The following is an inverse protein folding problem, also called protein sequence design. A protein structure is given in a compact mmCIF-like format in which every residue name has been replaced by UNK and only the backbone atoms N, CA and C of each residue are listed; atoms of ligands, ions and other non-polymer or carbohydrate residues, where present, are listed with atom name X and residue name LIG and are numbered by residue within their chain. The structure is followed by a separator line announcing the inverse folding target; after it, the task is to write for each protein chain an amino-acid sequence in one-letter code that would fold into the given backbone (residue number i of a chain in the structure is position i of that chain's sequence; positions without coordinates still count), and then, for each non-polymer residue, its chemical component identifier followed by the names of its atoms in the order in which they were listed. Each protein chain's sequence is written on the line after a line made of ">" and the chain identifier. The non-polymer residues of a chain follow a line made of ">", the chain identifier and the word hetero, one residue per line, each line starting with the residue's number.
data_IF_066652754015
#
_entry.id   IF_066652754015
#
_cell.length_a   1.000
_cell.length_b   1.000
_cell.length_c   1.000
_cell.angle_alpha   90.00
_cell.angle_beta   90.00
_cell.angle_gamma   90.00
#
_symmetry.space_group_name_H-M   'P 1'
#
loop_
_entity.id
_entity.type
_entity.pdbx_description
1 polymer ?
#
# COMPACT_ATOMS: atom_id res chain seq x y z
N UNK A 1 42.42 -25.08 0.40
CA UNK A 1 41.73 -23.39 1.25
C UNK A 1 42.01 -22.48 0.17
N UNK A 2 41.09 -21.36 0.39
CA UNK A 2 39.91 -21.32 1.12
C UNK A 2 38.64 -21.07 0.54
N UNK A 3 37.53 -21.35 0.47
CA UNK A 3 36.11 -20.89 -0.04
C UNK A 3 35.49 -20.42 1.25
N UNK A 4 35.60 -18.92 0.93
CA UNK A 4 35.77 -17.93 1.67
C UNK A 4 36.03 -16.27 1.14
N UNK A 5 35.16 -16.30 0.22
CA UNK A 5 35.24 -14.51 0.27
C UNK A 5 33.40 -14.35 -0.74
N UNK A 6 32.31 -15.24 -0.81
CA UNK A 6 31.72 -14.74 -1.23
C UNK A 6 30.03 -14.47 -0.17
N UNK A 7 30.92 -13.56 0.43
CA UNK A 7 29.91 -12.57 1.40
C UNK A 7 30.23 -11.53 1.26
N UNK A 8 30.47 -10.35 0.51
CA UNK A 8 30.81 -9.08 0.60
C UNK A 8 28.87 -8.76 0.26
N UNK A 9 27.90 -8.59 1.59
CA UNK A 9 27.08 -7.98 1.23
C UNK A 9 27.21 -6.36 0.81
N UNK A 10 26.95 -5.76 -0.88
CA UNK A 10 27.10 -4.65 -1.04
C UNK A 10 26.98 -3.56 0.34
N UNK A 11 27.33 -3.01 0.72
CA UNK A 11 27.10 -1.34 1.52
C UNK A 11 26.20 -1.19 0.36
N UNK A 12 24.89 -1.24 0.90
CA UNK A 12 23.79 0.25 -0.53
C UNK A 12 24.38 1.08 -0.05
N UNK A 13 24.75 2.06 -1.03
CA UNK A 13 25.08 3.55 -0.72
C UNK A 13 23.76 4.49 -0.34
N UNK A 14 23.68 4.92 0.40
CA UNK A 14 22.73 5.47 1.16
C UNK A 14 21.98 6.61 -0.31
N UNK A 15 21.20 6.06 -1.19
CA UNK A 15 20.33 6.78 -2.05
C UNK A 15 19.24 7.96 -1.65
N UNK A 16 19.63 8.62 -0.33
CA UNK A 16 18.73 9.99 -0.10
C UNK A 16 19.80 11.10 1.14
N UNK A 17 19.37 11.86 1.24
CA UNK A 17 20.23 13.18 2.18
C UNK A 17 19.77 13.00 3.41
N UNK A 18 20.26 12.41 4.52
CA UNK A 18 19.84 12.19 6.17
C UNK A 18 19.52 13.39 6.44
N UNK A 19 19.93 14.60 6.15
CA UNK A 19 19.41 15.99 6.62
C UNK A 19 17.69 16.32 6.20
N UNK A 20 17.28 15.37 4.94
CA UNK A 20 15.99 16.04 4.21
C UNK A 20 15.46 14.34 3.73
N UNK A 21 15.05 13.71 4.51
CA UNK A 21 14.26 12.49 4.15
C UNK A 21 12.51 12.32 3.93
N UNK A 22 12.39 11.95 2.84
CA UNK A 22 10.92 12.03 2.59
C UNK A 22 10.22 10.88 2.69
N UNK A 23 9.09 11.18 2.31
CA UNK A 23 8.25 9.59 2.26
C UNK A 23 8.64 8.57 1.50
N UNK A 24 9.03 9.38 0.35
CA UNK A 24 9.64 8.67 -1.34
C UNK A 24 10.78 6.95 -0.70
N UNK A 25 11.83 7.85 0.36
CA UNK A 25 12.88 7.65 1.14
C UNK A 25 12.49 6.23 2.45
N UNK A 26 10.89 6.04 2.40
CA UNK A 26 10.43 4.99 3.58
C UNK A 26 11.26 3.82 3.50
N UNK A 27 11.59 2.77 4.39
CA UNK A 27 12.17 1.67 4.21
C UNK A 27 12.07 0.69 5.90
N UNK A 28 11.58 -0.52 5.25
CA UNK A 28 11.52 -1.69 6.13
C UNK A 28 12.41 -1.51 7.74
N UNK A 29 11.42 -1.26 8.65
CA UNK A 29 11.95 -0.75 9.95
C UNK A 29 11.77 1.18 10.25
N UNK A 30 11.83 1.21 9.36
CA UNK A 30 12.01 3.28 9.62
C UNK A 30 10.93 3.43 10.30
N UNK A 31 11.40 4.50 11.30
CA UNK A 31 9.73 5.11 12.02
C UNK A 31 9.36 6.54 11.53
N UNK A 32 8.25 7.03 11.86
CA UNK A 32 8.02 8.00 11.71
C UNK A 32 6.25 8.64 12.56
N UNK A 33 6.20 9.86 12.32
CA UNK A 33 5.17 10.46 13.24
C UNK A 33 4.26 11.06 12.14
N UNK A 34 2.54 10.47 12.47
CA UNK A 34 1.62 10.63 11.86
C UNK A 34 0.44 10.99 12.73
N UNK A 35 -0.48 12.10 12.75
CA UNK A 35 -1.29 12.32 13.62
C UNK A 35 -0.84 12.33 14.94
N UNK A 36 -0.15 12.60 15.88
CA UNK A 36 0.30 12.88 16.87
C UNK A 36 0.87 11.33 17.61
N UNK A 37 0.55 10.30 16.50
CA UNK A 37 1.03 8.91 16.99
C UNK A 37 2.72 8.48 16.16
N UNK A 38 3.59 7.37 16.36
CA UNK A 38 4.41 6.52 16.36
C UNK A 38 3.93 5.69 15.38
N UNK A 39 4.32 5.68 14.22
CA UNK A 39 4.24 4.40 13.39
C UNK A 39 5.87 3.83 13.25
N UNK A 40 5.78 2.86 12.50
CA UNK A 40 6.65 1.74 12.03
C UNK A 40 6.52 1.22 10.91
N UNK A 41 7.36 1.17 10.15
CA UNK A 41 7.27 0.42 8.24
C UNK A 41 7.90 -1.07 9.25
N UNK A 42 7.51 -2.36 8.62
CA UNK A 42 7.37 -3.45 9.25
C UNK A 42 7.28 -4.64 7.63
N UNK A 43 6.43 -3.96 6.58
CA UNK A 43 6.91 -4.69 5.51
C UNK A 43 6.52 -3.53 4.11
N UNK A 44 7.01 -3.69 2.87
CA UNK A 44 7.20 -2.70 1.86
C UNK A 44 6.59 -3.96 0.65
N UNK A 45 5.72 -3.12 0.11
CA UNK A 45 5.01 -3.92 -0.84
C UNK A 45 5.40 -2.96 -2.67
N UNK A 46 5.44 -4.02 -3.72
CA UNK A 46 6.08 -3.04 -4.65
C UNK A 46 4.76 -4.05 -5.83
N UNK A 47 4.50 -2.74 -6.87
CA UNK A 47 3.04 -3.38 -7.36
C UNK A 47 3.96 -2.64 -8.77
N UNK A 48 3.56 -3.53 -10.19
CA UNK A 48 4.11 -3.46 -11.08
C UNK A 48 2.54 -3.40 -12.15
N UNK A 49 2.15 -2.30 -12.65
CA UNK A 49 0.44 -1.96 -13.75
C UNK A 49 0.73 -2.10 -14.99
N UNK A 50 2.20 -2.54 -15.13
CA UNK A 50 2.77 -2.43 -16.70
C UNK A 50 2.81 -1.23 -17.24
N UNK A 51 3.46 -1.02 -18.13
CA UNK A 51 4.12 0.53 -18.72
C UNK A 51 4.98 1.06 -18.02
N UNK A 52 6.11 0.11 -17.21
CA UNK A 52 7.41 0.88 -16.53
C UNK A 52 6.43 1.93 -15.38
N UNK A 53 5.37 1.33 -14.93
CA UNK A 53 4.54 2.13 -13.70
C UNK A 53 4.64 1.34 -12.48
N UNK A 54 4.85 1.78 -11.63
CA UNK A 54 5.18 1.08 -10.38
C UNK A 54 5.05 2.21 -8.72
N UNK A 55 4.26 1.40 -7.89
CA UNK A 55 3.77 1.85 -6.62
C UNK A 55 4.23 1.13 -5.89
N UNK A 56 4.12 1.54 -4.62
CA UNK A 56 4.61 1.62 -3.15
C UNK A 56 3.82 1.44 -2.32
N UNK A 57 3.92 0.61 -1.34
CA UNK A 57 2.75 0.10 -0.40
C UNK A 57 3.75 -0.37 1.09
N UNK A 58 3.90 0.69 1.72
CA UNK A 58 4.08 0.24 3.28
C UNK A 58 3.14 -0.33 4.56
N UNK A 59 3.57 -1.42 4.96
CA UNK A 59 2.25 -1.93 6.36
C UNK A 59 3.54 -0.98 7.52
N UNK A 60 2.00 -0.29 7.82
CA UNK A 60 2.99 0.41 9.36
C UNK A 60 1.91 -0.15 10.38
N UNK A 61 2.66 -0.24 11.35
CA UNK A 61 2.13 -0.34 12.77
C UNK A 61 2.45 0.68 13.73
N UNK A 62 1.18 0.59 14.85
CA UNK A 62 1.58 1.00 15.93
C UNK A 62 0.76 0.16 17.26
N UNK A 63 1.75 -0.49 17.25
CA UNK A 63 0.79 -1.34 18.86
C UNK A 63 0.45 -2.56 18.39
N UNK A 64 -0.86 -2.50 18.42
CA UNK A 64 -2.17 -3.51 17.67
C UNK A 64 -2.51 -2.79 16.61
N UNK A 65 -2.39 -1.90 16.01
CA UNK A 65 -3.01 -0.90 14.71
C UNK A 65 -2.12 -1.05 13.73
N UNK A 66 -2.50 -1.96 12.36
CA UNK A 66 -1.79 -2.07 11.15
C UNK A 66 -2.42 -1.01 10.16
N UNK A 67 -1.94 -0.56 9.55
CA UNK A 67 -2.43 0.15 8.26
C UNK A 67 -1.88 -0.03 6.97
N UNK A 68 -1.76 0.67 5.91
CA UNK A 68 -1.26 0.70 4.65
C UNK A 68 -0.84 1.86 4.13
N UNK A 69 -0.15 2.30 3.74
CA UNK A 69 0.58 3.94 3.41
C UNK A 69 1.03 3.59 2.08
N UNK A 70 0.18 3.63 1.05
CA UNK A 70 0.42 3.66 -0.63
C UNK A 70 0.37 5.05 -0.99
N UNK A 71 1.61 4.64 -1.95
CA UNK A 71 2.12 5.63 -2.96
C UNK A 71 2.75 5.82 -4.02
N UNK A 72 1.58 6.83 -4.96
CA UNK A 72 1.78 6.55 -6.16
C UNK A 72 2.21 8.01 -6.77
N UNK A 73 2.97 7.73 -7.89
CA UNK A 73 4.09 8.87 -7.96
C UNK A 73 3.12 9.45 -10.00
N UNK A 74 2.06 9.71 -10.21
CA UNK A 74 1.69 10.29 -11.71
C UNK A 74 1.94 11.83 -11.65
N UNK A 75 2.87 12.43 -12.28
CA UNK A 75 2.51 14.03 -12.16
C UNK A 75 2.43 14.81 -10.64
N UNK A 76 2.22 13.75 -9.68
CA UNK A 76 2.30 14.22 -8.51
C UNK A 76 2.18 13.14 -7.47
N UNK A 77 2.20 13.19 -6.35
CA UNK A 77 2.73 12.42 -5.25
C UNK A 77 1.37 12.26 -4.52
N UNK A 78 0.49 11.36 -4.96
CA UNK A 78 -0.92 10.84 -3.79
C UNK A 78 -0.09 9.97 -3.11
N UNK A 79 -0.34 10.19 -2.03
CA UNK A 79 -0.45 9.49 -0.34
C UNK A 79 -1.71 8.73 0.13
N UNK A 80 -1.85 7.83 0.16
CA UNK A 80 -3.39 7.21 0.70
C UNK A 80 -3.02 6.42 1.94
N UNK A 81 -3.62 6.36 2.84
CA UNK A 81 -3.55 5.79 4.53
C UNK A 81 -4.95 4.76 4.26
N UNK A 82 -4.65 3.31 4.32
CA UNK A 82 -5.91 2.59 4.97
C UNK A 82 -5.66 1.43 5.74
N UNK A 83 -6.84 0.81 5.77
CA UNK A 83 -6.90 0.40 6.50
C UNK A 83 -8.10 -1.22 5.84
N UNK A 84 -7.27 -2.72 6.71
CA UNK A 84 -8.11 -3.75 5.88
C UNK A 84 -9.53 -3.94 6.77
N UNK A 85 -10.27 -4.28 5.69
CA UNK A 85 -12.07 -4.07 6.06
C UNK A 85 -11.93 -6.03 5.78
N UNK A 86 -13.00 -7.05 6.50
CA UNK A 86 -13.61 -7.62 5.49
C UNK A 86 -14.62 -7.84 4.70
N UNK A 87 -14.40 -8.43 3.41
CA UNK A 87 -15.19 -8.14 2.47
C UNK A 87 -16.97 -8.13 2.80
N UNK A 88 -17.21 -9.34 3.45
CA UNK A 88 -18.76 -8.77 3.94
C UNK A 88 -19.00 -7.70 4.75
N UNK A 89 -17.95 -6.55 5.11
CA UNK A 89 -18.77 -5.29 5.85
C UNK A 89 -18.88 -5.05 4.72
N UNK A 90 -19.11 -4.87 3.65
CA UNK A 90 -19.63 -4.31 2.40
C UNK A 90 -20.94 -4.62 1.88
N UNK A 91 -21.52 -5.44 2.51
CA UNK A 91 -22.79 -6.05 2.73
C UNK A 91 -23.50 -6.96 1.78
N UNK A 92 -24.23 -7.75 2.20
CA UNK A 92 -24.78 -8.69 1.09
C UNK A 92 -24.67 -8.40 -0.51
N UNK A 93 -25.50 -7.47 -0.72
CA UNK A 93 -25.64 -6.92 -2.14
C UNK A 93 -24.23 -7.07 -2.88
N UNK A 94 -23.48 -6.19 -2.10
CA UNK A 94 -22.01 -6.58 -2.81
C UNK A 94 -21.56 -7.60 -2.93
N UNK A 95 -21.80 -8.46 -1.97
CA UNK A 95 -21.45 -9.75 -2.10
C UNK A 95 -22.03 -10.59 -3.27
N UNK A 96 -23.04 -10.83 -3.26
CA UNK A 96 -23.71 -11.10 -4.04
C UNK A 96 -24.16 -10.72 -5.69
N UNK A 97 -23.49 -9.59 -5.63
CA UNK A 97 -23.43 -9.20 -6.84
C UNK A 97 -22.04 -9.59 -7.53
N UNK A 98 -21.15 -9.90 -6.52
CA UNK A 98 -19.59 -10.37 -6.86
C UNK A 98 -19.73 -11.74 -7.10
N UNK A 99 -20.37 -12.45 -6.70
CA UNK A 99 -20.74 -13.81 -6.78
C UNK A 99 -21.41 -14.15 -8.07
N UNK A 100 -22.41 -13.32 -8.22
CA UNK A 100 -22.88 -14.00 -9.77
C UNK A 100 -22.18 -12.97 -11.11
N UNK A 101 -21.38 -11.98 -10.75
CA UNK A 101 -20.87 -10.75 -12.06
C UNK A 101 -19.53 -11.37 -12.07
N UNK A 102 -18.67 -11.71 -10.91
CA UNK A 102 -17.47 -12.39 -10.49
C UNK A 102 -16.38 -11.43 -10.82
N UNK A 103 -17.05 -10.05 -10.61
CA UNK A 103 -16.25 -8.39 -10.60
C UNK A 103 -16.64 -7.75 -9.14
N UNK A 104 -16.71 -6.59 -8.61
CA UNK A 104 -17.48 -6.06 -7.86
C UNK A 104 -17.82 -4.62 -8.38
N UNK A 105 -19.08 -4.41 -8.03
CA UNK A 105 -20.10 -3.21 -8.59
C UNK A 105 -19.30 -2.33 -8.56
N UNK A 106 -20.14 -1.29 -9.86
CA UNK A 106 -19.54 -0.07 -9.83
C UNK A 106 -19.77 0.82 -8.87
N UNK A 107 -20.59 0.51 -7.68
CA UNK A 107 -20.90 1.26 -7.08
C UNK A 107 -20.79 0.72 -5.55
N UNK A 108 -20.65 1.44 -4.02
CA UNK A 108 -20.68 0.93 -3.43
C UNK A 108 -21.05 2.18 -2.05
N UNK A 109 -22.13 1.26 -1.24
CA UNK A 109 -22.01 2.51 -0.29
C UNK A 109 -21.46 1.83 1.16
N UNK A 110 -20.71 2.23 1.46
CA UNK A 110 -20.06 1.78 2.76
C UNK A 110 -20.01 3.11 3.82
N UNK A 111 -20.32 2.53 5.14
CA UNK A 111 -20.21 3.72 6.34
C UNK A 111 -20.73 4.89 6.00
N UNK A 112 -22.31 4.99 5.25
CA UNK A 112 -22.43 6.52 4.65
C UNK A 112 -21.88 7.03 3.71
N UNK A 113 -20.39 6.14 3.40
CA UNK A 113 -20.12 7.20 1.89
C UNK A 113 -20.65 6.44 0.77
N UNK A 114 -20.75 6.82 -0.12
CA UNK A 114 -21.36 6.51 -1.26
C UNK A 114 -19.62 6.38 -2.19
N UNK A 115 -19.25 5.24 -2.92
CA UNK A 115 -17.83 5.01 -3.24
C UNK A 115 -18.29 4.54 -4.95
N UNK A 116 -17.52 5.04 -5.73
CA UNK A 116 -17.63 5.24 -7.42
C UNK A 116 -16.06 4.61 -7.70
N UNK A 117 -16.58 3.33 -8.83
CA UNK A 117 -15.63 2.63 -8.98
C UNK A 117 -14.73 3.75 -10.52
N UNK A 118 -13.85 4.23 -9.94
CA UNK A 118 -12.67 5.03 -10.77
C UNK A 118 -11.72 4.57 -11.54
N UNK A 119 -10.96 3.60 -11.28
CA UNK A 119 -9.94 2.45 -12.19
C UNK A 119 -10.37 1.02 -11.96
N UNK A 120 -9.87 0.34 -12.99
CA UNK A 120 -9.62 -0.82 -12.73
C UNK A 120 -8.08 -1.75 -13.24
N UNK A 121 -7.53 -1.85 -12.41
CA UNK A 121 -5.60 -2.01 -13.06
C UNK A 121 -5.56 -3.44 -12.84
N UNK A 122 -5.51 -4.11 -14.40
CA UNK A 122 -4.43 -5.87 -13.78
C UNK A 122 -3.14 -5.70 -13.24
N UNK A 123 -2.21 -6.36 -12.54
CA UNK A 123 -1.14 -5.67 -12.23
C UNK A 123 -0.28 -6.76 -11.18
N UNK A 124 0.56 -6.71 -10.65
CA UNK A 124 1.76 -7.87 -10.09
C UNK A 124 1.94 -7.02 -8.93
N UNK A 125 1.79 -7.32 -7.80
CA UNK A 125 2.16 -7.48 -6.43
C UNK A 125 3.41 -8.27 -6.15
N UNK A 126 4.69 -7.31 -5.41
CA UNK A 126 5.35 -8.73 -4.85
C UNK A 126 5.67 -7.30 -3.45
N UNK A 127 5.81 -8.60 -2.06
CA UNK A 127 6.56 -8.01 -0.84
C UNK A 127 7.66 -7.87 -1.35
N UNK A 128 8.57 -6.97 -0.77
CA UNK A 128 10.36 -6.67 -0.87
C UNK A 128 11.64 -7.73 -0.55
N UNK A 129 10.58 -8.39 0.44
CA UNK A 129 11.39 -9.64 1.08
C UNK A 129 10.60 -11.35 -0.11
N UNK A 130 9.67 -11.31 -0.47
CA UNK A 130 9.49 -12.44 -1.41
C UNK A 130 9.92 -12.30 -2.50
N UNK A 131 10.05 -13.83 -3.28
CA UNK A 131 10.70 -14.32 -3.92
C UNK A 131 10.23 -14.31 -5.27
N UNK A 132 8.68 -14.35 -5.16
CA UNK A 132 7.64 -14.23 -6.23
C UNK A 132 7.07 -13.04 -6.34
N UNK A 133 6.27 -12.63 -7.65
CA UNK A 133 5.49 -11.73 -7.82
C UNK A 133 3.94 -12.25 -8.17
N UNK A 134 2.94 -12.21 -7.34
CA UNK A 134 1.44 -12.55 -7.37
C UNK A 134 0.91 -11.64 -8.21
N UNK A 135 -0.09 -12.47 -9.00
CA UNK A 135 -1.14 -11.35 -10.05
C UNK A 135 -2.19 -10.85 -9.54
N UNK A 136 -2.74 -9.62 -9.64
CA UNK A 136 -4.08 -9.24 -9.27
C UNK A 136 -4.76 -8.46 -10.36
N UNK A 137 -6.01 -8.50 -9.78
CA UNK A 137 -7.06 -7.38 -10.18
C UNK A 137 -7.51 -5.84 -9.29
N UNK A 138 -6.66 -4.81 -9.35
CA UNK A 138 -7.42 -3.84 -8.34
C UNK A 138 -8.17 -2.97 -8.80
N UNK A 139 -9.45 -2.90 -7.94
CA UNK A 139 -10.78 -2.36 -8.37
C UNK A 139 -10.72 -1.13 -7.26
N UNK A 140 -10.31 0.15 -8.04
CA UNK A 140 -10.11 1.37 -6.83
C UNK A 140 -11.37 2.51 -7.30
N UNK A 141 -11.83 2.41 -5.73
CA UNK A 141 -13.05 3.49 -5.77
C UNK A 141 -13.26 4.84 -4.97
N UNK A 142 -13.25 5.64 -5.42
CA UNK A 142 -13.36 7.37 -5.21
C UNK A 142 -14.75 7.36 -4.30
N UNK A 143 -15.00 8.48 -3.36
CA UNK A 143 -16.19 9.07 -2.84
C UNK A 143 -15.63 10.51 -4.10
N UNK A 144 -17.18 11.12 -3.98
CA UNK A 144 -17.77 12.01 -4.79
C UNK A 144 -16.48 13.13 -4.27
N UNK A 145 -15.80 13.60 -3.24
CA UNK A 145 -14.60 14.47 -2.87
C UNK A 145 -14.09 14.34 -3.79
N UNK A 146 -12.82 12.96 -3.96
CA UNK A 146 -11.71 12.25 -4.24
C UNK A 146 -11.31 11.99 -2.49
N UNK A 147 -11.82 11.88 -1.51
CA UNK A 147 -11.11 11.83 -0.85
C UNK A 147 -10.93 10.50 0.49
N UNK A 148 -11.75 9.94 0.30
CA UNK A 148 -11.29 8.76 0.89
C UNK A 148 -11.38 7.90 -0.42
N UNK A 149 -11.06 6.91 0.10
CA UNK A 149 -10.80 5.66 -0.88
C UNK A 149 -11.84 4.24 -0.39
N UNK A 150 -11.90 3.50 -1.55
CA UNK A 150 -12.03 1.62 -1.15
C UNK A 150 -11.23 1.19 -1.96
N UNK A 151 -10.85 0.41 -1.40
CA UNK A 151 -10.32 -1.11 -2.79
C UNK A 151 -10.33 -2.63 -2.98
N UNK A 152 -10.46 -2.65 -3.55
CA UNK A 152 -11.39 -4.46 -3.80
C UNK A 152 -10.34 -5.19 -4.75
N UNK A 153 -8.63 -5.83 -4.16
CA UNK A 153 -7.98 -6.50 -4.82
C UNK A 153 -8.22 -7.43 -5.07
N UNK A 154 -8.29 -8.06 -6.04
CA UNK A 154 -8.77 -9.65 -6.65
C UNK A 154 -7.36 -10.37 -7.22
N UNK A 155 -7.55 -11.36 -6.01
CA UNK A 155 -6.09 -12.48 -6.31
C UNK A 155 -6.64 -13.93 -6.75
N UNK A 156 -6.42 -14.15 -8.35
CA UNK A 156 -6.95 -15.13 -8.77
C UNK A 156 -8.66 -14.86 -9.04
N UNK A 157 -9.24 -16.35 -8.87
CA UNK A 157 -10.41 -16.21 -9.14
C UNK A 157 -11.62 -15.84 -8.49
N UNK A 158 -11.21 -16.40 -6.64
CA UNK A 158 -12.67 -15.56 -5.52
C UNK A 158 -11.63 -15.57 -4.55
N UNK A 159 -10.29 -15.06 -4.30
CA UNK A 159 -9.55 -14.49 -2.98
C UNK A 159 -9.57 -12.68 -3.51
N UNK A 160 -10.06 -11.94 -2.32
CA UNK A 160 -10.41 -10.65 -2.17
C UNK A 160 -9.77 -10.19 -0.79
N UNK A 161 -9.03 -9.19 -1.28
CA UNK A 161 -8.73 -8.00 0.19
C UNK A 161 -9.33 -6.72 -0.42
N UNK A 162 -9.89 -6.33 0.91
CA UNK A 162 -10.39 -5.19 1.26
C UNK A 162 -9.86 -3.41 1.84
N UNK A 163 -9.79 -2.77 1.08
CA UNK A 163 -9.22 -1.58 2.08
C UNK A 163 -9.61 -0.60 1.87
N UNK A 164 -10.37 0.28 3.42
CA UNK A 164 -10.81 1.19 3.04
C UNK A 164 -9.78 2.65 3.34
N UNK A 165 -9.34 3.65 2.85
CA UNK A 165 -8.84 4.88 3.01
C UNK A 165 -8.85 6.20 2.95
N UNK A 166 -8.10 7.15 3.27
CA UNK A 166 -7.75 7.94 2.80
C UNK A 166 -6.68 8.61 2.21
N UNK A 167 -7.20 9.89 1.47
CA UNK A 167 -5.81 10.57 0.80
C UNK A 167 -5.34 11.81 1.53
N UNK A 168 -4.35 12.02 2.45
CA UNK A 168 -3.33 12.66 2.92
C UNK A 168 -2.15 13.68 2.24
N UNK A 169 -1.91 14.54 2.89
CA UNK A 169 -0.66 15.30 2.67
C UNK A 169 0.59 14.70 3.12
N UNK A 170 1.79 14.00 1.88
CA UNK A 170 2.59 13.96 2.47
C UNK A 170 3.41 14.53 3.84
N UNK A 171 3.30 15.86 3.31
CA UNK A 171 3.72 16.80 4.86
C UNK A 171 3.51 16.14 6.60
N UNK A 172 1.93 15.80 6.36
CA UNK A 172 1.26 14.72 7.73
C UNK A 172 2.32 13.80 7.96
N UNK A 173 3.10 13.50 7.18
CA UNK A 173 4.19 12.18 7.56
C UNK A 173 5.12 12.78 7.79
N UNK A 174 5.56 12.41 9.29
CA UNK A 174 6.80 13.76 9.49
C UNK A 174 7.85 12.75 10.73
N UNK A 175 8.92 13.68 11.03
CA UNK A 175 10.18 13.10 12.00
C UNK A 175 10.65 11.88 11.45
N UNK A 176 10.91 11.67 10.18
CA UNK A 176 11.05 10.26 9.76
C UNK A 176 12.75 9.93 10.10
N UNK A 177 13.12 8.48 10.63
CA UNK A 177 13.94 7.87 11.35
C UNK A 177 14.35 6.89 10.50
N UNK A 178 14.77 6.64 10.08
CA UNK A 178 15.86 5.20 9.11
C UNK A 178 16.54 4.30 10.58
N UNK A 179 16.08 3.05 10.23
CA UNK A 179 16.97 1.80 10.87
C UNK A 179 18.22 2.12 10.91
N UNK A 180 19.29 2.35 12.28
CA UNK A 180 20.37 3.04 12.31
C UNK A 180 21.38 1.39 11.22
N UNK A 181 21.90 1.83 10.29
CA UNK A 181 23.07 1.35 10.21
C UNK A 181 23.92 0.53 10.63
N UNK A 182 23.68 -1.01 10.90
CA UNK A 182 24.69 -1.96 12.13
C UNK A 182 26.20 -1.60 11.23
N UNK A 183 26.58 -0.82 11.87
CA UNK A 183 28.25 -0.50 10.90
C UNK A 183 28.77 -1.85 12.02
#
# INVERSE_FOLDING_TARGET
>A
MGILDFFKKKETERHFDPTNIKINDLGKGYIFEYATETWTVTALFEYDWGDDYFTREFVIKNGTTEKFLNLEDDGGLVVTLSEKIKLRKLGETVCDYMDENQKPPKKINFEGTRYFLDEKSPGFCKELDASNWEELISYDYLDESEEKTLCIEQYGEQEFEVSKGIIINELAVSNILPVADSY
#
